data_IF_689792699070
#
_entry.id   IF_689792699070
#
_cell.length_a   1.000
_cell.length_b   1.000
_cell.length_c   1.000
_cell.angle_alpha   90.00
_cell.angle_beta   90.00
_cell.angle_gamma   90.00
#
_symmetry.space_group_name_H-M   'P 1'
#
loop_
_entity.id
_entity.type
_entity.pdbx_description
1 polymer ?
#
# COMPACT_ATOMS: atom_id res chain seq x y z
N UNK A 1 -11.93 16.08 12.66
CA UNK A 1 -10.19 15.47 12.18
C UNK A 1 -10.15 17.27 11.21
N UNK A 2 -11.58 17.13 10.48
CA UNK A 2 -11.31 18.47 9.64
C UNK A 2 -10.34 18.27 8.25
N UNK A 3 -9.78 19.23 8.04
CA UNK A 3 -8.50 19.53 7.11
C UNK A 3 -7.62 18.12 7.35
N UNK A 4 -7.31 17.89 8.39
CA UNK A 4 -6.35 17.24 9.03
C UNK A 4 -6.43 15.33 8.36
N UNK A 5 -7.73 15.29 8.30
CA UNK A 5 -8.48 13.59 7.63
C UNK A 5 -7.60 13.79 6.12
N UNK A 6 -6.85 12.23 6.48
CA UNK A 6 -6.18 11.55 4.96
C UNK A 6 -7.24 11.01 4.38
N UNK A 7 -6.57 10.08 3.73
CA UNK A 7 -7.26 8.55 3.19
C UNK A 7 -7.69 7.62 4.74
N UNK A 8 -9.00 6.98 4.13
CA UNK A 8 -9.44 6.05 5.33
C UNK A 8 -9.79 4.60 4.26
N UNK A 9 -9.67 3.63 5.02
CA UNK A 9 -9.54 2.39 4.39
C UNK A 9 -10.37 1.34 4.95
N UNK A 10 -11.70 0.76 4.08
CA UNK A 10 -12.27 -0.45 4.92
C UNK A 10 -11.49 -2.00 4.89
N UNK A 11 -11.19 -2.51 5.82
CA UNK A 11 -10.57 -4.01 5.52
C UNK A 11 -11.91 -4.48 5.86
N UNK A 12 -12.08 -5.70 4.66
CA UNK A 12 -13.33 -6.68 4.74
C UNK A 12 -12.71 -8.32 5.36
N UNK A 13 -13.09 -9.12 6.14
CA UNK A 13 -12.49 -10.12 6.66
C UNK A 13 -12.38 -10.89 5.52
N UNK A 14 -11.93 -12.23 5.63
CA UNK A 14 -11.53 -12.85 5.00
C UNK A 14 -12.42 -13.92 4.04
N UNK A 15 -13.46 -13.95 5.09
CA UNK A 15 -14.56 -14.93 4.34
C UNK A 15 -15.35 -14.04 3.42
N UNK A 16 -15.17 -12.69 3.49
CA UNK A 16 -15.96 -11.94 2.34
C UNK A 16 -15.37 -11.80 1.20
N UNK A 17 -16.14 -13.05 0.32
CA UNK A 17 -15.93 -12.64 -1.12
C UNK A 17 -16.29 -12.42 -1.64
N UNK A 18 -16.63 -12.23 -3.20
CA UNK A 18 -17.61 -11.91 -4.29
C UNK A 18 -19.16 -12.78 -4.08
N UNK A 19 -19.59 -13.30 -3.37
CA UNK A 19 -20.53 -13.90 -2.97
C UNK A 19 -21.57 -12.84 -2.24
N UNK A 20 -20.46 -12.02 -1.54
CA UNK A 20 -20.66 -10.74 -0.84
C UNK A 20 -21.24 -9.52 -1.01
N UNK A 21 -20.73 -9.52 -2.48
CA UNK A 21 -20.51 -8.07 -3.63
C UNK A 21 -22.14 -7.11 -3.22
N UNK A 22 -23.15 -7.62 -3.26
CA UNK A 22 -23.95 -7.00 -2.83
C UNK A 22 -24.93 -5.77 -1.47
N UNK A 23 -23.81 -6.85 -0.71
CA UNK A 23 -24.01 -6.43 0.43
C UNK A 23 -22.64 -5.24 0.54
N UNK A 24 -21.83 -5.50 0.13
CA UNK A 24 -20.60 -4.55 -0.07
C UNK A 24 -21.11 -2.90 -1.04
N UNK A 25 -21.51 -3.24 -2.17
CA UNK A 25 -22.09 -2.29 -3.30
C UNK A 25 -22.93 -1.38 -2.57
N UNK A 26 -23.98 -1.86 -1.71
CA UNK A 26 -24.84 -1.84 -0.77
C UNK A 26 -24.80 -0.41 0.57
N UNK A 27 -23.50 -0.91 1.03
CA UNK A 27 -23.00 -0.74 2.04
C UNK A 27 -21.87 0.96 0.95
N UNK A 28 -21.22 0.63 0.22
CA UNK A 28 -20.43 1.80 -0.35
C UNK A 28 -21.31 2.46 -0.60
N UNK A 29 -22.13 2.37 -1.75
CA UNK A 29 -23.37 3.63 -2.09
C UNK A 29 -24.11 4.60 -0.70
N UNK A 30 -23.78 4.12 0.36
CA UNK A 30 -24.60 4.98 1.35
C UNK A 30 -23.35 5.64 2.14
N UNK A 31 -21.81 5.35 1.75
CA UNK A 31 -20.90 5.90 2.17
C UNK A 31 -20.50 7.76 1.57
N UNK A 32 -20.11 8.16 2.54
CA UNK A 32 -19.93 9.76 2.37
C UNK A 32 -18.75 10.13 1.57
N UNK A 33 -19.37 10.54 0.23
CA UNK A 33 -18.03 10.95 -0.75
C UNK A 33 -17.03 12.04 -0.70
N UNK A 34 -17.33 12.57 0.44
CA UNK A 34 -16.57 13.82 0.80
C UNK A 34 -15.11 13.12 1.94
N UNK A 35 -14.63 11.71 1.52
CA UNK A 35 -13.68 11.04 2.10
C UNK A 35 -13.36 10.09 1.14
N UNK A 36 -12.11 10.06 0.86
CA UNK A 36 -11.39 8.86 0.02
C UNK A 36 -11.50 8.02 1.08
N UNK A 37 -12.07 6.92 0.54
CA UNK A 37 -12.18 5.31 0.58
C UNK A 37 -11.16 4.09 -0.34
N UNK A 38 -10.40 3.65 0.81
CA UNK A 38 -9.86 2.16 -0.11
C UNK A 38 -10.11 1.33 1.05
N UNK A 39 -10.56 0.52 -0.40
CA UNK A 39 -10.87 -1.44 -0.04
C UNK A 39 -9.82 -1.99 0.05
N UNK A 40 -10.18 -2.81 1.26
CA UNK A 40 -8.86 -3.63 1.54
C UNK A 40 -9.12 -5.27 1.29
N UNK A 41 -9.39 -6.10 0.39
CA UNK A 41 -9.68 -7.47 0.07
C UNK A 41 -8.87 -8.44 0.63
N UNK A 42 -9.43 -9.18 1.45
CA UNK A 42 -9.07 -10.13 2.09
C UNK A 42 -8.97 -11.82 1.76
N UNK A 43 -10.21 -11.72 0.95
CA UNK A 43 -10.61 -12.94 0.22
C UNK A 43 -9.74 -13.43 -1.29
N UNK A 44 -9.20 -14.17 -1.37
CA UNK A 44 -8.54 -14.46 -2.44
C UNK A 44 -9.47 -14.96 -3.75
N UNK A 45 -10.92 -15.08 -3.61
CA UNK A 45 -11.82 -15.16 -4.20
C UNK A 45 -11.99 -14.30 -4.84
N UNK A 46 -11.70 -12.92 -4.92
CA UNK A 46 -11.88 -11.88 -5.19
C UNK A 46 -10.85 -11.58 -6.51
N UNK A 47 -9.50 -12.54 -6.67
CA UNK A 47 -8.55 -12.09 -7.78
C UNK A 47 -8.55 -13.34 -8.63
N UNK A 48 -9.67 -14.07 -8.72
CA UNK A 48 -9.64 -15.09 -9.47
C UNK A 48 -10.94 -14.33 -10.54
N UNK A 49 -10.22 -14.89 -11.78
CA UNK A 49 -11.56 -14.32 -12.65
C UNK A 49 -12.60 -14.56 -12.41
N UNK A 50 -14.11 -13.79 -12.38
CA UNK A 50 -15.43 -14.13 -12.04
C UNK A 50 -16.17 -12.72 -12.52
N UNK A 51 -17.19 -13.29 -12.94
CA UNK A 51 -18.43 -11.67 -13.41
C UNK A 51 -18.45 -11.21 -12.18
N UNK A 52 -18.81 -11.39 -11.15
CA UNK A 52 -18.97 -10.98 -9.72
C UNK A 52 -17.74 -10.03 -9.37
N UNK A 53 -16.51 -10.64 -9.36
CA UNK A 53 -15.51 -9.96 -8.94
C UNK A 53 -15.01 -8.52 -9.96
N UNK A 54 -15.49 -8.73 -11.93
CA UNK A 54 -15.00 -8.02 -12.59
C UNK A 54 -16.14 -6.68 -12.45
N UNK A 55 -17.39 -7.10 -11.95
CA UNK A 55 -18.64 -6.12 -11.77
C UNK A 55 -17.99 -5.50 -10.75
N UNK A 56 -17.87 -6.04 -9.85
CA UNK A 56 -17.39 -5.21 -8.20
C UNK A 56 -16.53 -4.28 -8.42
N UNK A 57 -14.81 -5.05 -9.63
CA UNK A 57 -13.94 -3.93 -9.71
C UNK A 57 -14.54 -2.63 -10.20
N UNK A 58 -15.34 -2.93 -11.76
CA UNK A 58 -16.17 -2.08 -12.26
C UNK A 58 -16.64 -1.00 -11.51
N UNK A 59 -17.54 -1.27 -10.54
CA UNK A 59 -18.14 -0.73 -9.76
C UNK A 59 -17.56 0.19 -8.61
N UNK A 60 -16.20 -0.09 -7.86
CA UNK A 60 -15.47 0.41 -7.33
C UNK A 60 -14.68 1.64 -8.24
N UNK A 61 -14.32 1.52 -9.81
CA UNK A 61 -14.05 2.43 -10.10
C UNK A 61 -14.65 3.78 -10.32
N UNK A 62 -16.04 3.45 -10.62
CA UNK A 62 -17.09 4.22 -10.89
C UNK A 62 -17.29 5.30 -9.56
N UNK A 63 -17.56 4.36 -8.39
CA UNK A 63 -17.48 4.98 -7.13
C UNK A 63 -16.27 5.90 -6.50
N UNK A 64 -15.32 5.98 -7.09
CA UNK A 64 -13.84 6.27 -6.95
C UNK A 64 -13.40 5.72 -5.65
N UNK A 65 -13.68 4.24 -5.44
CA UNK A 65 -12.88 3.78 -3.78
C UNK A 65 -11.57 3.12 -4.50
N UNK A 66 -10.70 3.34 -3.68
CA UNK A 66 -9.18 3.17 -3.83
C UNK A 66 -9.30 1.89 -3.40
N UNK A 67 -7.98 0.81 -4.23
CA UNK A 67 -7.94 -0.66 -3.58
C UNK A 67 -6.43 -0.75 -2.52
N UNK A 68 -6.92 -0.82 -1.41
CA UNK A 68 -5.93 -1.45 -0.82
C UNK A 68 -5.12 -2.40 -0.96
N UNK A 69 -3.66 -2.91 -1.60
CA UNK A 69 -2.67 -4.02 -2.22
C UNK A 69 -2.35 -4.44 -0.61
N UNK A 70 -2.22 -5.64 0.17
CA UNK A 70 -1.51 -5.92 1.09
C UNK A 70 -0.55 -6.69 0.56
N UNK A 71 0.45 -6.87 0.75
CA UNK A 71 1.93 -7.33 0.56
C UNK A 71 2.37 -8.11 1.55
N UNK A 72 2.13 -9.11 2.12
CA UNK A 72 2.52 -9.68 3.53
C UNK A 72 3.52 -10.74 3.49
N UNK A 73 4.74 -10.87 4.24
CA UNK A 73 5.17 -12.13 4.13
C UNK A 73 4.72 -13.19 4.53
N UNK A 74 4.74 -14.42 3.96
CA UNK A 74 3.61 -15.86 4.53
C UNK A 74 2.87 -15.50 4.05
N UNK A 75 1.93 -14.43 3.43
CA UNK A 75 0.70 -14.42 2.83
C UNK A 75 0.57 -13.21 1.36
N UNK A 76 0.58 -13.84 0.36
CA UNK A 76 0.55 -13.60 -0.83
C UNK A 76 -0.34 -14.15 -1.57
N UNK A 77 -0.97 -14.34 -1.33
CA UNK A 77 -2.53 -15.17 -2.26
C UNK A 77 -3.54 -14.13 -2.27
N UNK A 78 -3.33 -13.16 -2.04
CA UNK A 78 -4.11 -11.99 -2.36
C UNK A 78 -3.33 -10.31 -2.90
N UNK A 79 -2.41 -10.80 -3.10
CA UNK A 79 -1.55 -9.72 -4.04
C UNK A 79 -2.24 -9.58 -4.90
N UNK A 80 -2.31 -8.33 -5.20
CA UNK A 80 -3.09 -7.67 -6.33
C UNK A 80 -2.28 -6.24 -7.01
N UNK A 81 -2.66 -6.05 -8.46
CA UNK A 81 -2.06 -5.08 -8.84
C UNK A 81 -3.09 -3.58 -9.37
N UNK A 82 -4.36 -4.25 -9.18
CA UNK A 82 -5.51 -3.73 -9.15
C UNK A 82 -5.53 -2.24 -8.59
N UNK A 83 -5.55 -0.95 -9.95
CA UNK A 83 -6.04 0.40 -9.23
C UNK A 83 -7.55 0.77 -9.92
N UNK A 84 -7.96 1.51 -8.72
CA UNK A 84 -9.54 1.92 -9.02
C UNK A 84 -9.43 3.29 -9.19
N UNK A 85 -8.61 3.89 -8.54
CA UNK A 85 -8.31 5.67 -8.72
C UNK A 85 -6.89 5.40 -9.35
N UNK A 86 -6.47 7.10 -9.62
CA UNK A 86 -5.01 7.63 -9.57
C UNK A 86 -4.17 7.63 -8.46
N UNK A 87 -5.11 6.54 -7.77
CA UNK A 87 -4.17 7.01 -6.47
C UNK A 87 -3.34 4.75 -6.01
N UNK A 88 -2.34 4.80 -5.54
CA UNK A 88 -2.41 3.28 -4.96
C UNK A 88 -2.14 3.82 -3.54
N UNK A 89 -2.30 2.60 -2.72
CA UNK A 89 -2.30 2.17 -1.11
C UNK A 89 -1.42 1.00 -0.79
N UNK A 90 -0.55 0.80 -0.54
CA UNK A 90 0.40 -0.54 -0.43
C UNK A 90 0.50 -0.53 1.27
N UNK A 91 0.06 -1.72 1.93
CA UNK A 91 0.49 -2.23 3.02
C UNK A 91 1.30 -3.22 2.79
N UNK A 92 2.72 -2.99 2.70
CA UNK A 92 3.83 -3.38 2.89
C UNK A 92 4.16 -4.26 4.55
N UNK A 93 4.12 -5.91 4.27
CA UNK A 93 4.87 -6.54 5.55
C UNK A 93 5.68 -7.16 5.30
N UNK A 94 6.77 -6.86 5.77
CA UNK A 94 8.42 -7.97 5.74
C UNK A 94 8.47 -8.66 6.78
N UNK A 95 9.93 -9.37 6.72
CA UNK A 95 10.06 -10.11 7.93
C UNK A 95 11.65 -10.09 8.64
N UNK A 96 11.28 -8.72 9.15
CA UNK A 96 12.95 -8.12 9.94
C UNK A 96 13.46 -7.84 9.37
N UNK A 97 13.58 -7.56 7.95
CA UNK A 97 14.95 -7.29 6.83
C UNK A 97 15.38 -8.86 6.49
N UNK A 98 14.66 -9.73 6.31
CA UNK A 98 15.33 -10.70 5.54
C UNK A 98 15.25 -10.00 4.25
N UNK A 99 16.06 -10.89 3.92
CA UNK A 99 16.91 -10.43 2.23
C UNK A 99 15.30 -10.48 1.06
N UNK A 100 14.32 -11.19 1.29
CA UNK A 100 12.81 -11.21 0.79
C UNK A 100 12.47 -9.95 0.24
N UNK A 101 12.32 -9.25 1.86
CA UNK A 101 11.78 -8.27 1.81
C UNK A 101 12.26 -6.67 0.72
N UNK A 102 13.87 -6.99 0.71
CA UNK A 102 14.39 -6.11 -0.16
C UNK A 102 13.95 -6.34 -1.80
N UNK A 103 14.06 -7.66 -1.74
CA UNK A 103 14.00 -8.04 -3.61
C UNK A 103 12.15 -7.53 -3.43
N UNK A 104 11.40 -7.66 -2.80
CA UNK A 104 10.02 -7.30 -2.94
C UNK A 104 9.96 -6.08 -3.04
N UNK A 105 10.82 -5.05 -2.54
CA UNK A 105 10.67 -3.49 -2.33
C UNK A 105 11.05 -2.97 -4.03
N UNK A 106 12.09 -3.84 -4.45
CA UNK A 106 12.63 -3.51 -5.68
C UNK A 106 11.94 -4.01 -6.84
N UNK A 107 11.02 -5.01 -6.97
CA UNK A 107 9.71 -5.46 -7.63
C UNK A 107 8.51 -4.33 -7.33
N UNK A 108 8.05 -3.82 -5.95
CA UNK A 108 7.47 -2.81 -6.33
C UNK A 108 8.09 -1.30 -6.65
N UNK A 109 9.08 -0.64 -6.56
CA UNK A 109 9.56 0.18 -6.93
C UNK A 109 9.86 0.13 -8.55
N UNK A 110 10.00 -0.74 -9.23
CA UNK A 110 9.69 -1.37 -10.53
C UNK A 110 8.65 -1.03 -11.13
N UNK A 111 7.26 -1.57 -9.90
CA UNK A 111 5.95 -1.64 -10.55
C UNK A 111 5.10 0.41 -10.09
N UNK A 112 5.84 0.54 -9.06
CA UNK A 112 5.40 2.31 -8.72
C UNK A 112 6.19 3.16 -10.27
N UNK A 113 7.57 2.60 -10.62
CA UNK A 113 7.77 3.37 -11.72
C UNK A 113 6.85 3.22 -12.89
N UNK A 114 6.21 1.94 -13.17
CA UNK A 114 5.37 2.08 -14.36
C UNK A 114 3.98 2.85 -14.16
N UNK A 115 3.40 2.84 -12.70
CA UNK A 115 2.51 3.21 -12.70
C UNK A 115 2.79 5.30 -12.66
N UNK A 116 3.70 5.46 -12.36
CA UNK A 116 4.12 6.98 -12.30
C UNK A 116 3.88 7.07 -14.13
N UNK A 117 4.68 6.62 -14.56
CA UNK A 117 4.56 6.78 -16.49
C UNK A 117 3.30 6.75 -16.63
N UNK A 118 2.18 5.97 -16.16
CA UNK A 118 1.04 5.77 -16.44
C UNK A 118 -0.32 6.94 -15.50
N UNK A 119 0.15 8.04 -15.23
CA UNK A 119 -0.34 8.98 -14.22
C UNK A 119 -0.69 8.81 -13.08
N UNK A 120 -0.20 7.78 -12.00
CA UNK A 120 -0.58 7.44 -10.59
C UNK A 120 -0.22 9.43 -9.99
N UNK A 121 -1.07 9.42 -9.53
CA UNK A 121 -1.27 10.48 -8.68
C UNK A 121 -1.00 10.56 -7.02
N UNK A 122 -0.64 9.82 -6.46
CA UNK A 122 -0.60 9.39 -5.07
C UNK A 122 -0.05 8.30 -4.87
N UNK A 123 1.05 8.21 -3.97
CA UNK A 123 1.53 6.84 -3.35
C UNK A 123 1.71 6.97 -1.52
N UNK A 124 0.34 5.86 -1.23
CA UNK A 124 0.17 5.44 -0.15
C UNK A 124 1.25 4.33 0.24
N UNK A 125 2.09 4.72 0.97
CA UNK A 125 3.20 3.43 1.21
C UNK A 125 3.23 2.66 2.61
N UNK A 126 2.60 2.21 3.24
CA UNK A 126 3.05 1.73 4.86
C UNK A 126 3.42 0.85 4.88
N UNK A 127 5.11 0.69 5.62
CA UNK A 127 5.42 -0.07 6.09
C UNK A 127 5.23 -0.50 7.48
N UNK A 128 5.16 -1.92 7.15
CA UNK A 128 5.39 -2.88 8.66
C UNK A 128 6.10 -4.34 8.36
N UNK A 129 6.91 -4.52 9.85
CA UNK A 129 7.64 -5.17 10.12
C UNK A 129 6.91 -6.09 11.17
N UNK A 130 8.01 -7.40 10.89
CA UNK A 130 7.48 -8.59 11.85
C UNK A 130 7.72 -8.15 13.11
N UNK A 131 9.04 -7.51 13.27
CA UNK A 131 9.21 -6.55 14.59
C UNK A 131 9.19 -5.44 13.70
N UNK A 132 8.42 -4.27 14.02
CA UNK A 132 8.14 -3.04 13.91
C UNK A 132 9.50 -1.89 13.96
N UNK A 133 10.39 -2.69 14.90
CA UNK A 133 11.62 -1.85 15.15
C UNK A 133 12.51 -1.81 14.04
N UNK A 134 12.33 -2.64 12.88
CA UNK A 134 13.15 -2.33 11.50
C UNK A 134 12.48 -1.68 10.61
N UNK A 135 11.13 -1.52 10.66
CA UNK A 135 10.33 -0.47 9.97
C UNK A 135 10.84 0.48 9.52
N UNK A 136 11.52 1.53 10.28
CA UNK A 136 12.32 2.85 9.75
C UNK A 136 13.34 2.30 8.82
N UNK A 137 13.96 1.72 9.04
CA UNK A 137 15.03 0.71 8.22
C UNK A 137 14.96 0.70 6.51
N UNK A 138 13.90 -0.44 6.85
CA UNK A 138 13.25 -0.60 5.13
C UNK A 138 12.55 0.36 4.46
N UNK A 139 11.88 1.76 5.62
CA UNK A 139 11.52 2.70 4.82
C UNK A 139 12.48 3.60 4.52
N UNK A 140 13.55 3.77 4.59
CA UNK A 140 15.08 4.52 4.10
C UNK A 140 15.19 4.08 3.39
N UNK A 141 15.58 2.11 3.03
CA UNK A 141 16.24 1.58 1.64
C UNK A 141 14.58 1.81 0.58
N UNK A 142 13.13 2.14 0.87
CA UNK A 142 12.43 2.46 -0.39
C UNK A 142 12.98 3.55 -0.60
N UNK A 143 12.59 4.41 0.02
CA UNK A 143 12.92 6.33 -0.19
C UNK A 143 13.70 6.47 -0.96
N UNK A 144 15.29 5.41 -0.76
CA UNK A 144 16.37 6.06 -1.33
C UNK A 144 16.19 5.24 -3.31
N UNK A 145 15.31 4.11 -3.14
CA UNK A 145 15.04 3.25 -4.03
C UNK A 145 14.16 3.88 -5.02
N UNK A 146 13.12 4.72 -4.54
CA UNK A 146 12.16 5.78 -5.25
C UNK A 146 12.70 7.09 -6.03
N UNK A 147 13.50 7.37 -5.51
CA UNK A 147 14.44 8.83 -5.34
C UNK A 147 15.36 8.64 -6.75
N UNK A 148 15.98 6.94 -6.91
CA UNK A 148 16.98 6.59 -7.65
C UNK A 148 16.11 6.30 -8.77
N UNK A 149 15.56 5.46 -8.75
CA UNK A 149 14.61 4.53 -10.24
C UNK A 149 13.65 5.15 -10.94
N UNK A 150 12.34 6.47 -9.77
CA UNK A 150 11.79 6.72 -10.18
C UNK A 150 11.59 8.62 -10.51
N UNK A 151 13.23 9.09 -9.95
CA UNK A 151 13.80 10.04 -10.56
C UNK A 151 12.79 11.09 -9.06
N UNK A 152 12.19 10.49 -8.35
CA UNK A 152 11.76 11.26 -6.86
C UNK A 152 12.85 12.43 -5.91
N UNK A 153 11.96 12.73 -5.88
CA UNK A 153 13.48 13.66 -4.14
C UNK A 153 11.91 14.23 -3.10
N UNK A 154 12.48 12.70 -2.43
CA UNK A 154 12.18 12.10 -1.21
C UNK A 154 13.14 12.80 -0.44
N UNK A 155 12.13 13.13 1.13
CA UNK A 155 13.50 13.39 1.75
C UNK A 155 13.22 12.12 2.75
N UNK A 156 14.78 11.65 2.86
CA UNK A 156 15.45 10.75 3.75
C UNK A 156 15.37 10.54 5.27
N UNK A 157 14.71 10.11 5.61
CA UNK A 157 15.03 10.56 7.01
C UNK A 157 16.06 9.81 7.36
N UNK A 158 16.71 10.37 8.54
CA UNK A 158 17.96 10.46 9.46
C UNK A 158 17.70 8.88 10.70
N UNK A 159 17.73 8.31 10.46
CA UNK A 159 17.96 7.21 11.74
C UNK A 159 18.60 7.59 13.23
N UNK A 160 17.89 7.04 14.13
CA UNK A 160 18.28 7.52 15.67
C UNK A 160 19.73 7.04 15.63
N UNK A 161 20.01 5.85 15.09
CA UNK A 161 21.44 5.32 15.72
C UNK A 161 22.63 5.74 14.67
N UNK A 162 22.04 6.44 13.25
CA UNK A 162 23.11 7.25 12.68
C UNK A 162 23.54 8.13 13.25
N UNK A 163 22.59 9.40 14.31
CA UNK A 163 22.74 10.71 14.79
C UNK A 163 23.75 10.20 15.81
N UNK A 164 23.58 9.30 16.57
CA UNK A 164 24.83 8.88 17.88
C UNK A 164 26.16 8.48 17.42
N UNK A 165 26.25 7.86 15.96
CA UNK A 165 27.30 7.95 15.58
C UNK A 165 28.16 8.95 15.19
N UNK A 166 27.14 10.22 14.62
CA UNK A 166 27.93 11.38 14.41
C UNK A 166 28.44 12.12 15.71
N UNK A 167 27.69 12.22 16.35
CA UNK A 167 27.87 12.53 17.84
C UNK A 167 29.55 11.72 18.49
N UNK A 168 29.22 10.83 18.61
CA UNK A 168 30.83 10.44 18.70
C UNK A 168 31.85 10.08 18.12
N UNK A 169 32.35 10.96 16.82
CA UNK A 169 33.26 11.02 15.87
C UNK A 169 33.03 12.49 16.20
N UNK A 170 32.77 12.95 16.59
CA UNK A 170 32.80 14.82 17.02
C UNK A 170 33.56 14.61 17.93
N UNK A 171 33.85 13.60 19.41
CA UNK A 171 34.38 14.09 20.49
C UNK A 171 35.88 13.66 20.39
N UNK A 172 36.45 13.34 19.40
CA UNK A 172 37.95 13.49 19.13
C UNK A 172 38.39 13.52 18.26
#
# INVERSE_FOLDING_TARGET
MGDKLGSCFLQLPENFGPKHYASIEFYLKNLRKDVPVFLELRSKDWFKSSTESNEAFEFFREQRIGMVITDAAGRRDCVHQHLTTPEAFIRFVGNSLHPTDYQRIDEWVQRIKRWLDQGLQTLHFFMHQHEEFYSPELCVYLIKALNKECGLTLTVPVLAYEKQKDISSTLF
#
